data_IF_488247646482
#
_entry.id   IF_488247646482
#
_cell.length_a   1.000
_cell.length_b   1.000
_cell.length_c   1.000
_cell.angle_alpha   90.00
_cell.angle_beta   90.00
_cell.angle_gamma   90.00
#
_symmetry.space_group_name_H-M   'P 1'
#
loop_
_entity.id
_entity.type
_entity.pdbx_description
1 polymer ?
#
# COMPACT_ATOMS: atom_id res chain seq x y z
N UNK A 1 -69.58 -17.47 18.08
CA UNK A 1 -68.24 -18.02 18.59
C UNK A 1 -67.49 -18.36 17.26
N UNK A 2 -68.01 -19.18 16.04
CA UNK A 2 -67.17 -19.89 15.29
C UNK A 2 -66.13 -19.35 14.80
N UNK A 3 -67.02 -17.68 14.16
CA UNK A 3 -65.97 -17.02 13.67
C UNK A 3 -64.75 -16.08 14.99
N UNK A 4 -64.45 -15.82 15.51
CA UNK A 4 -63.89 -15.43 17.05
C UNK A 4 -63.01 -16.11 16.63
N UNK A 5 -62.74 -17.73 17.05
CA UNK A 5 -62.04 -19.00 16.94
C UNK A 5 -60.94 -19.42 15.39
N UNK A 6 -62.24 -18.36 14.47
CA UNK A 6 -61.34 -18.33 12.77
C UNK A 6 -60.00 -17.54 13.10
N UNK A 7 -60.25 -16.27 13.64
CA UNK A 7 -59.09 -15.08 13.61
C UNK A 7 -58.40 -15.17 14.81
N UNK A 8 -58.41 -16.10 15.87
CA UNK A 8 -57.50 -16.15 16.34
C UNK A 8 -56.63 -17.32 16.08
N UNK A 9 -56.94 -17.94 14.88
CA UNK A 9 -56.37 -18.86 14.48
C UNK A 9 -55.51 -18.86 13.59
N UNK A 10 -55.80 -17.55 12.50
CA UNK A 10 -55.20 -17.15 11.36
C UNK A 10 -53.91 -16.00 12.44
N UNK A 11 -54.37 -15.48 13.05
CA UNK A 11 -53.61 -14.42 14.14
C UNK A 11 -51.95 -15.43 14.47
N UNK A 12 -52.77 -16.50 15.07
CA UNK A 12 -51.48 -17.29 15.43
C UNK A 12 -50.35 -17.90 14.20
N UNK A 13 -51.24 -18.60 13.38
CA UNK A 13 -50.20 -18.44 11.99
C UNK A 13 -49.58 -17.55 11.27
N UNK A 14 -50.24 -16.41 11.52
CA UNK A 14 -49.07 -15.37 10.96
C UNK A 14 -48.13 -14.71 11.93
N UNK A 15 -48.44 -14.86 13.63
CA UNK A 15 -47.27 -14.48 14.04
C UNK A 15 -45.82 -15.72 14.17
N UNK A 16 -46.57 -16.73 13.90
CA UNK A 16 -45.42 -18.11 13.78
C UNK A 16 -44.50 -18.02 12.51
N UNK A 17 -45.64 -17.40 11.54
CA UNK A 17 -44.59 -17.18 10.09
C UNK A 17 -43.58 -15.98 9.93
N UNK A 18 -43.54 -15.29 11.38
CA UNK A 18 -42.90 -13.69 11.56
C UNK A 18 -41.51 -14.71 12.53
N UNK A 19 -41.42 -15.33 12.79
CA UNK A 19 -40.48 -15.80 14.08
C UNK A 19 -39.58 -16.89 12.63
N UNK A 20 -39.72 -16.45 11.57
CA UNK A 20 -38.83 -17.22 10.25
C UNK A 20 -37.81 -16.97 10.90
N UNK A 21 -36.50 -17.90 11.33
CA UNK A 21 -34.97 -18.23 10.43
C UNK A 21 -34.14 -16.94 11.03
N UNK A 22 -33.65 -16.03 11.68
CA UNK A 22 -32.89 -15.41 11.90
C UNK A 22 -31.89 -16.46 13.14
N UNK A 23 -31.64 -17.39 13.19
CA UNK A 23 -31.12 -18.24 14.78
C UNK A 23 -29.82 -18.06 13.84
N UNK A 24 -29.90 -18.43 12.48
CA UNK A 24 -28.52 -18.42 11.98
C UNK A 24 -27.77 -17.33 10.97
N UNK A 25 -28.33 -16.00 11.13
CA UNK A 25 -28.34 -15.12 10.25
C UNK A 25 -26.68 -14.71 10.71
N UNK A 26 -26.15 -14.32 11.36
CA UNK A 26 -24.83 -14.14 11.69
C UNK A 26 -23.32 -15.23 10.98
N UNK A 27 -24.07 -16.57 11.50
CA UNK A 27 -23.57 -17.66 10.62
C UNK A 27 -23.07 -17.18 9.10
N UNK A 28 -25.21 -17.41 8.28
CA UNK A 28 -24.39 -17.13 7.30
C UNK A 28 -24.04 -15.72 6.28
N UNK A 29 -23.89 -14.74 7.10
CA UNK A 29 -23.30 -13.61 6.95
C UNK A 29 -22.01 -13.38 7.64
N UNK A 30 -21.65 -14.50 8.04
CA UNK A 30 -20.08 -14.34 8.03
C UNK A 30 -18.85 -15.39 7.01
N UNK A 31 -18.71 -13.86 5.75
CA UNK A 31 -17.92 -14.39 4.99
C UNK A 31 -16.61 -15.24 5.18
N UNK A 32 -16.65 -16.68 4.86
CA UNK A 32 -15.37 -17.48 5.09
C UNK A 32 -14.48 -16.64 4.49
N UNK A 33 -13.93 -16.00 3.68
CA UNK A 33 -12.54 -15.65 2.55
C UNK A 33 -12.42 -14.15 3.72
N UNK A 34 -13.02 -13.81 4.50
CA UNK A 34 -12.99 -12.17 5.06
C UNK A 34 -12.08 -12.94 6.47
N UNK A 35 -11.26 -12.21 6.79
CA UNK A 35 -10.55 -12.36 8.09
C UNK A 35 -11.18 -11.68 9.42
N UNK A 36 -11.25 -12.74 10.27
CA UNK A 36 -11.94 -11.73 11.68
C UNK A 36 -11.26 -10.86 12.06
N UNK A 37 -12.16 -10.13 12.91
CA UNK A 37 -11.55 -9.25 13.21
C UNK A 37 -10.65 -9.19 14.42
N UNK A 38 -9.62 -8.87 14.44
CA UNK A 38 -8.42 -9.54 15.32
C UNK A 38 -7.96 -10.68 15.41
N UNK A 39 -8.09 -11.07 14.61
CA UNK A 39 -6.90 -12.36 13.63
C UNK A 39 -6.27 -12.43 12.72
N UNK A 40 -6.28 -11.37 11.90
CA UNK A 40 -5.19 -10.72 11.40
C UNK A 40 -4.24 -10.27 12.02
N UNK A 41 -3.05 -10.92 11.30
CA UNK A 41 -1.30 -10.52 11.59
C UNK A 41 -0.75 -9.54 10.34
N UNK A 42 0.32 -9.19 11.17
CA UNK A 42 1.17 -8.10 10.44
C UNK A 42 1.60 -9.06 8.68
N UNK A 43 1.90 -10.35 9.08
CA UNK A 43 2.82 -11.14 7.98
C UNK A 43 1.59 -11.51 7.01
N UNK A 44 0.39 -11.51 7.49
CA UNK A 44 -0.62 -11.32 6.24
C UNK A 44 -1.03 -9.85 5.24
N UNK A 45 -0.66 -9.11 5.62
CA UNK A 45 -0.47 -8.08 4.88
C UNK A 45 0.32 -7.27 4.25
N UNK A 46 1.46 -8.42 4.26
CA UNK A 46 2.71 -7.76 4.09
C UNK A 46 2.66 -8.37 2.45
N UNK A 47 2.54 -9.50 1.91
CA UNK A 47 2.21 -10.08 0.93
C UNK A 47 1.58 -9.07 -0.49
N UNK A 48 0.46 -8.43 0.56
CA UNK A 48 -0.71 -7.70 -0.32
C UNK A 48 0.02 -6.23 -0.37
N UNK A 49 0.80 -5.86 0.16
CA UNK A 49 1.44 -4.33 0.22
C UNK A 49 2.40 -4.40 -0.98
N UNK A 50 3.21 -5.85 -0.94
CA UNK A 50 4.20 -5.68 -1.82
C UNK A 50 3.59 -6.14 -3.28
N UNK A 51 3.01 -7.39 -3.50
CA UNK A 51 2.43 -7.42 -4.61
C UNK A 51 1.67 -6.58 -5.87
N UNK A 52 0.20 -6.17 -5.41
CA UNK A 52 -0.41 -5.19 -5.34
C UNK A 52 0.32 -3.57 -4.97
N UNK A 53 1.18 -3.27 -4.49
CA UNK A 53 1.95 -1.89 -4.37
C UNK A 53 2.66 -2.07 -5.75
N UNK A 54 3.48 -3.02 -5.89
CA UNK A 54 4.20 -3.19 -7.01
C UNK A 54 3.46 -2.76 -8.07
N UNK A 55 2.60 -3.96 -8.77
CA UNK A 55 1.81 -4.09 -9.59
C UNK A 55 1.18 -2.71 -10.10
N UNK A 56 0.34 -1.91 -9.11
CA UNK A 56 -0.18 -0.13 -9.49
C UNK A 56 0.96 0.83 -9.53
N UNK A 57 2.22 0.78 -9.42
CA UNK A 57 3.50 1.59 -9.52
C UNK A 57 3.93 1.19 -10.79
N UNK A 58 4.02 -0.06 -11.07
CA UNK A 58 4.21 -0.66 -12.72
C UNK A 58 3.68 0.11 -13.65
N UNK A 59 2.23 -0.58 -13.46
CA UNK A 59 0.90 0.11 -14.11
C UNK A 59 1.18 1.77 -14.24
N UNK A 60 1.38 2.59 -13.58
CA UNK A 60 1.41 4.08 -13.43
C UNK A 60 2.77 4.49 -14.33
N UNK A 61 3.58 3.55 -14.02
CA UNK A 61 5.39 3.82 -14.58
C UNK A 61 4.75 3.94 -16.47
N UNK A 62 4.25 2.64 -16.43
CA UNK A 62 4.04 2.44 -18.06
C UNK A 62 2.68 3.30 -18.84
N UNK A 63 2.09 3.44 -17.84
CA UNK A 63 0.93 4.38 -18.34
C UNK A 63 1.22 6.03 -18.59
N UNK A 64 1.65 6.52 -17.29
CA UNK A 64 2.03 7.82 -17.09
C UNK A 64 3.21 8.56 -17.98
N UNK A 65 4.57 7.63 -17.50
CA UNK A 65 5.55 8.09 -17.20
C UNK A 65 6.26 7.81 -19.13
N UNK A 66 5.65 6.76 -19.78
CA UNK A 66 6.13 6.35 -21.20
C UNK A 66 5.33 7.53 -22.39
N UNK A 67 4.32 8.05 -21.30
CA UNK A 67 3.75 8.67 -22.17
C UNK A 67 4.20 10.32 -22.39
N UNK A 68 4.21 10.46 -21.22
CA UNK A 68 4.63 11.73 -20.60
C UNK A 68 6.09 11.77 -21.41
N UNK A 69 6.54 10.64 -21.28
CA UNK A 69 8.35 10.88 -22.03
C UNK A 69 8.41 10.59 -23.06
N UNK A 70 7.29 9.98 -24.00
CA UNK A 70 7.23 9.98 -25.36
C UNK A 70 7.84 8.48 -25.83
N UNK A 71 7.87 7.75 -24.95
CA UNK A 71 8.60 6.51 -24.85
C UNK A 71 7.58 5.83 -25.88
N UNK A 72 6.29 5.68 -25.60
CA UNK A 72 4.73 5.11 -26.13
C UNK A 72 4.03 6.11 -26.44
N UNK A 73 2.82 5.46 -27.26
CA UNK A 73 1.91 6.58 -28.18
C UNK A 73 0.57 5.57 -28.07
N UNK A 74 -0.21 6.00 -27.61
CA UNK A 74 -1.20 5.60 -27.79
C UNK A 74 -2.04 5.60 -29.29
N UNK A 75 -2.40 4.37 -29.79
CA UNK A 75 -3.22 4.26 -30.63
C UNK A 75 -4.60 4.63 -30.94
N UNK A 76 -5.52 4.64 -29.53
CA UNK A 76 -6.93 4.89 -29.25
C UNK A 76 -6.98 6.73 -29.25
N UNK A 77 -7.55 6.89 -29.82
CA UNK A 77 -8.15 8.55 -29.26
C UNK A 77 -9.34 8.83 -28.38
N UNK A 78 -9.29 7.82 -27.69
CA UNK A 78 -9.63 7.92 -26.35
C UNK A 78 -9.47 9.06 -25.05
N UNK A 79 -7.63 8.58 -24.93
CA UNK A 79 -6.66 8.80 -23.67
C UNK A 79 -5.63 9.55 -25.01
N UNK A 80 -5.24 10.65 -24.16
CA UNK A 80 -4.12 11.94 -25.03
C UNK A 80 -2.75 12.04 -24.13
N UNK A 81 -2.89 11.16 -23.11
CA UNK A 81 -1.43 11.68 -22.49
C UNK A 81 -0.10 11.67 -23.05
N UNK A 82 -0.27 11.05 -24.37
CA UNK A 82 0.98 11.71 -25.24
C UNK A 82 1.16 12.52 -25.70
N UNK A 83 -0.23 13.66 -25.53
CA UNK A 83 -0.63 14.94 -25.98
C UNK A 83 -0.44 16.00 -25.08
N UNK A 84 0.03 15.27 -24.04
CA UNK A 84 -0.36 16.66 -22.46
C UNK A 84 -1.96 16.52 -22.22
N UNK A 85 -2.44 15.93 -22.56
CA UNK A 85 -4.29 16.37 -22.31
C UNK A 85 -4.89 15.30 -21.11
N UNK A 86 -4.28 16.21 -19.90
CA UNK A 86 -4.40 15.73 -18.40
C UNK A 86 -6.15 16.04 -18.27
N UNK A 87 -6.44 15.16 -17.65
CA UNK A 87 -7.79 14.91 -17.43
C UNK A 87 -7.88 14.81 -15.12
N UNK A 88 -9.14 15.01 -14.90
CA UNK A 88 -9.20 14.81 -13.25
C UNK A 88 -8.92 13.33 -13.07
N UNK A 89 -9.69 12.38 -14.49
CA UNK A 89 -10.05 10.89 -14.25
C UNK A 89 -8.44 10.22 -14.14
N UNK A 90 -7.45 11.02 -15.19
CA UNK A 90 -5.93 10.27 -15.09
C UNK A 90 -5.31 9.90 -13.95
N UNK A 91 -5.42 10.94 -12.82
CA UNK A 91 -5.04 10.80 -11.94
C UNK A 91 -5.48 10.39 -10.45
N UNK A 92 -7.01 10.19 -10.76
CA UNK A 92 -7.21 9.78 -9.56
C UNK A 92 -7.26 8.45 -9.17
N UNK A 93 -6.86 7.42 -9.88
CA UNK A 93 -6.48 6.08 -9.78
C UNK A 93 -5.45 6.52 -8.64
N UNK A 94 -4.43 7.47 -8.91
CA UNK A 94 -3.25 7.35 -8.67
C UNK A 94 -3.35 7.73 -7.13
N UNK A 95 -4.15 8.93 -6.46
CA UNK A 95 -4.66 9.20 -5.29
C UNK A 95 -4.96 7.92 -4.74
N UNK A 96 -6.31 7.22 -5.30
CA UNK A 96 -6.88 6.50 -3.69
C UNK A 96 -5.73 4.76 -4.23
N UNK A 97 -5.01 4.91 -4.65
CA UNK A 97 -3.81 3.69 -4.52
C UNK A 97 -2.95 3.92 -4.05
N UNK A 98 -2.51 5.05 -4.26
CA UNK A 98 -1.30 5.35 -2.81
C UNK A 98 -1.83 5.71 -1.46
N UNK A 99 -2.87 6.30 -1.27
CA UNK A 99 -4.02 6.58 -0.19
C UNK A 99 -4.15 4.98 0.34
N UNK A 100 -4.81 3.97 -0.33
CA UNK A 100 -5.05 2.51 0.52
C UNK A 100 -4.01 1.65 0.30
N UNK A 101 -2.70 1.86 -0.40
CA UNK A 101 -1.52 1.12 0.06
C UNK A 101 -0.87 1.77 2.02
N UNK A 102 -0.93 2.82 1.69
CA UNK A 102 -0.87 3.48 3.14
C UNK A 102 -1.37 3.18 3.82
N UNK A 103 -2.54 3.24 3.84
CA UNK A 103 -3.12 2.90 5.07
C UNK A 103 -2.86 1.35 5.32
N UNK A 104 -2.68 0.52 4.31
CA UNK A 104 -2.41 -0.99 4.27
C UNK A 104 -1.43 -0.57 5.35
N UNK A 105 0.04 -0.14 5.00
CA UNK A 105 1.09 0.05 5.69
C UNK A 105 1.18 0.49 7.09
N UNK A 106 0.19 1.69 7.42
CA UNK A 106 -0.11 1.73 8.47
C UNK A 106 -0.69 0.98 9.60
N UNK A 107 -1.56 0.06 9.16
CA UNK A 107 -2.90 -0.80 10.15
C UNK A 107 -1.66 -1.82 9.96
N UNK A 108 -0.53 -2.49 8.88
CA UNK A 108 0.52 -3.42 9.09
C UNK A 108 1.33 -2.91 10.28
N UNK A 109 1.35 -2.11 10.63
CA UNK A 109 2.20 -1.04 11.92
C UNK A 109 2.13 -1.23 13.39
N UNK A 110 0.06 -1.05 12.96
CA UNK A 110 0.03 -1.36 14.71
C UNK A 110 -0.59 -2.57 14.86
N UNK A 111 -0.78 -3.39 13.92
CA UNK A 111 -0.76 -5.27 14.17
C UNK A 111 0.70 -5.36 14.93
N UNK A 112 1.74 -5.10 13.78
CA UNK A 112 3.08 -5.45 14.43
C UNK A 112 3.67 -4.76 15.36
N UNK A 113 3.17 -3.75 15.87
CA UNK A 113 3.17 -3.32 17.57
C UNK A 113 2.76 -3.94 18.45
N UNK A 114 1.37 -4.23 18.11
CA UNK A 114 0.38 -5.24 19.13
C UNK A 114 1.20 -6.67 19.40
N UNK A 115 2.02 -7.08 18.21
CA UNK A 115 2.86 -8.34 18.20
C UNK A 115 4.34 -8.41 18.95
N UNK A 116 4.45 -7.61 18.77
CA UNK A 116 6.36 -6.55 19.55
C UNK A 116 7.12 -7.14 18.44
N UNK A 117 6.42 -7.44 17.31
CA UNK A 117 7.72 -7.78 16.15
C UNK A 117 7.94 -6.44 15.19
N UNK A 118 9.33 -6.24 15.99
CA UNK A 118 10.03 -4.91 15.57
C UNK A 118 10.68 -4.89 13.62
N UNK A 119 10.89 -6.16 13.64
CA UNK A 119 11.13 -5.80 11.79
C UNK A 119 9.85 -5.68 11.04
N UNK A 120 8.82 -6.54 11.40
CA UNK A 120 7.63 -5.90 10.42
C UNK A 120 6.80 -4.46 10.65
N UNK A 121 7.38 -3.72 12.24
CA UNK A 121 7.25 -2.51 12.05
C UNK A 121 8.00 -1.78 11.39
N UNK A 122 9.52 -2.14 11.07
CA UNK A 122 10.24 -1.58 10.25
C UNK A 122 9.41 -1.68 8.62
N UNK A 123 9.34 -2.90 8.42
CA UNK A 123 8.91 -3.09 6.84
C UNK A 123 8.20 -1.76 6.65
N UNK A 124 6.84 -2.12 7.57
CA UNK A 124 5.54 -1.24 7.46
C UNK A 124 6.16 0.49 7.21
N UNK A 125 6.74 0.96 8.19
CA UNK A 125 7.25 2.03 7.98
C UNK A 125 8.01 2.43 7.05
N UNK A 126 8.85 1.53 6.30
CA UNK A 126 9.30 1.71 4.43
C UNK A 126 8.36 1.50 3.96
N UNK A 127 7.00 0.64 3.58
CA UNK A 127 6.36 0.69 2.78
C UNK A 127 5.20 1.99 3.06
N UNK A 128 4.82 2.44 3.90
CA UNK A 128 4.37 3.64 4.37
C UNK A 128 5.25 4.83 3.77
N UNK A 129 6.75 4.95 4.03
CA UNK A 129 7.35 6.16 3.12
C UNK A 129 7.44 5.99 1.87
N UNK A 130 7.74 4.58 1.04
CA UNK A 130 7.55 4.43 -0.49
C UNK A 130 6.40 4.91 -0.81
N UNK A 131 5.04 4.41 -0.50
CA UNK A 131 3.86 5.00 -0.50
C UNK A 131 3.19 6.46 -0.95
N UNK A 132 3.83 7.07 0.29
CA UNK A 132 3.44 8.69 0.53
C UNK A 132 4.69 9.26 -0.01
N UNK A 133 5.69 8.99 0.08
CA UNK A 133 6.46 9.61 -1.34
C UNK A 133 6.15 9.70 -2.29
N UNK A 134 5.08 8.80 -3.24
CA UNK A 134 5.24 8.78 -4.38
C UNK A 134 3.74 9.46 -4.63
N UNK A 135 2.95 9.52 -3.55
CA UNK A 135 1.90 10.43 -3.39
C UNK A 135 2.31 12.00 -3.11
N UNK A 136 2.56 12.27 -2.18
CA UNK A 136 3.27 13.86 -2.45
C UNK A 136 4.26 14.27 -3.45
N UNK A 137 4.68 13.07 -3.94
CA UNK A 137 5.52 13.67 -5.53
C UNK A 137 4.72 14.06 -6.21
N UNK A 138 3.22 13.58 -6.46
CA UNK A 138 2.83 13.65 -7.67
C UNK A 138 1.51 14.89 -7.06
N UNK A 139 1.67 15.21 -6.23
CA UNK A 139 0.10 15.69 -5.82
C UNK A 139 0.88 17.21 -5.15
N UNK A 140 2.06 17.09 -4.53
CA UNK A 140 2.82 18.05 -3.56
C UNK A 140 1.56 17.92 -2.43
N UNK A 141 1.22 18.99 -1.69
CA UNK A 141 0.65 18.98 0.12
C UNK A 141 -0.90 18.48 -0.03
N UNK A 142 -0.92 17.39 0.72
CA UNK A 142 -1.89 16.47 0.72
C UNK A 142 -2.33 16.21 2.69
N UNK A 143 -3.67 15.78 2.40
CA UNK A 143 -3.69 15.22 3.61
C UNK A 143 -3.11 13.74 4.51
N UNK A 144 -2.11 14.65 5.53
CA UNK A 144 -1.19 13.75 6.41
C UNK A 144 -1.34 13.29 7.94
N UNK A 145 -1.33 13.91 8.36
CA UNK A 145 -1.28 14.41 9.64
C UNK A 145 -2.78 13.77 10.65
N UNK A 146 -3.68 14.55 10.04
CA UNK A 146 -5.15 14.13 10.14
C UNK A 146 -5.34 13.04 9.50
N UNK A 147 -5.05 12.49 8.32
CA UNK A 147 -5.12 11.30 7.56
C UNK A 147 -5.41 10.34 8.21
N UNK A 148 -6.65 9.04 7.91
CA UNK A 148 -6.20 8.13 7.98
C UNK A 148 -6.96 7.73 9.89
N UNK A 149 -7.82 8.86 10.21
CA UNK A 149 -7.85 8.97 11.37
C UNK A 149 -9.70 9.03 11.47
N UNK A 150 -10.08 8.58 10.50
CA UNK A 150 -11.34 8.65 9.84
C UNK A 150 -12.63 7.94 11.50
N UNK A 151 -12.17 6.90 11.66
CA UNK A 151 -12.48 5.66 12.19
C UNK A 151 -12.21 6.00 13.49
N UNK A 152 -10.80 6.09 13.82
CA UNK A 152 -10.45 6.32 15.25
C UNK A 152 -10.63 7.48 15.82
N UNK A 153 -10.80 8.89 15.17
CA UNK A 153 -10.83 10.20 15.98
C UNK A 153 -12.03 11.27 15.28
N UNK A 154 -12.61 10.06 14.44
CA UNK A 154 -13.92 10.56 13.39
C UNK A 154 -13.40 11.89 12.63
N UNK A 155 -12.80 11.60 12.40
CA UNK A 155 -11.81 13.22 11.50
C UNK A 155 -11.94 12.62 9.81
N UNK A 156 -13.27 13.27 9.24
CA UNK A 156 -13.76 13.10 7.98
C UNK A 156 -13.09 13.97 7.31
N UNK A 157 -12.70 14.99 7.09
CA UNK A 157 -11.94 16.38 6.55
C UNK A 157 -10.87 16.44 7.15
N UNK A 158 -10.23 15.77 6.43
CA UNK A 158 -8.27 15.92 7.20
C UNK A 158 -7.81 17.49 6.52
N UNK A 159 -7.14 18.00 7.30
CA UNK A 159 -6.36 19.32 6.81
C UNK A 159 -5.40 18.85 6.18
N UNK A 160 -4.58 19.14 5.05
CA UNK A 160 -4.08 19.86 4.25
C UNK A 160 -2.61 19.82 4.51
N UNK A 161 -1.42 18.96 4.45
CA UNK A 161 0.05 19.63 5.62
C UNK A 161 0.51 19.40 4.15
N UNK A 162 1.87 20.99 4.59
CA UNK A 162 2.61 21.31 3.58
C UNK A 162 3.65 19.97 3.08
N UNK A 163 3.82 19.80 1.60
CA UNK A 163 4.60 18.66 1.08
C UNK A 163 5.79 18.74 2.19
N UNK A 164 6.98 20.16 3.01
CA UNK A 164 7.66 20.19 3.47
C UNK A 164 7.51 19.01 4.86
N UNK A 165 6.38 19.05 6.01
CA UNK A 165 6.18 18.20 6.60
C UNK A 165 5.67 16.92 6.62
N UNK A 166 5.86 16.51 5.31
CA UNK A 166 5.48 15.11 4.96
C UNK A 166 6.83 14.72 4.88
N UNK A 167 7.21 14.77 4.03
CA UNK A 167 9.17 14.42 3.63
C UNK A 167 9.93 14.52 4.95
N UNK A 168 9.86 15.71 6.22
CA UNK A 168 10.22 15.33 7.67
C UNK A 168 9.98 14.03 8.23
N UNK A 169 8.31 13.80 8.24
CA UNK A 169 7.80 12.62 8.79
C UNK A 169 8.43 11.38 8.38
N UNK A 170 8.25 11.67 7.04
CA UNK A 170 9.18 10.26 6.07
C UNK A 170 10.49 9.31 6.25
N UNK A 171 10.96 10.74 6.57
CA UNK A 171 12.50 10.85 6.53
C UNK A 171 12.59 10.45 8.03
N UNK A 172 11.90 10.83 9.17
CA UNK A 172 11.87 10.41 10.48
C UNK A 172 11.47 8.91 10.46
N UNK A 173 10.48 8.44 9.97
CA UNK A 173 9.76 7.02 10.02
C UNK A 173 11.21 6.08 9.31
N UNK A 174 11.59 6.63 8.28
CA UNK A 174 13.07 5.46 7.65
C UNK A 174 13.76 5.58 8.77
N UNK A 175 14.67 6.23 9.16
CA UNK A 175 15.68 6.57 10.54
C UNK A 175 15.10 5.28 11.27
N UNK A 176 13.83 5.21 12.08
CA UNK A 176 13.25 4.80 13.35
C UNK A 176 13.13 3.23 12.44
N UNK A 177 12.27 3.44 11.45
CA UNK A 177 12.87 1.47 10.80
C UNK A 177 14.27 1.20 11.02
N UNK A 178 14.91 1.96 10.30
CA UNK A 178 16.85 1.27 10.58
C UNK A 178 17.03 1.02 11.82
N UNK A 179 16.18 1.32 13.25
CA UNK A 179 16.67 1.41 14.32
C UNK A 179 15.66 -0.58 14.82
N UNK A 180 14.84 -0.14 14.19
CA UNK A 180 14.10 -1.21 14.46
C UNK A 180 14.39 -3.11 14.33
N UNK A 181 15.55 -2.65 13.26
CA UNK A 181 15.61 -4.39 12.33
C UNK A 181 16.41 -4.89 13.23
N UNK A 182 16.22 -6.47 13.63
CA UNK A 182 16.88 -7.02 14.92
C UNK A 182 16.77 -8.45 14.31
N UNK A 183 17.46 -9.42 15.18
CA UNK A 183 17.72 -10.73 14.88
C UNK A 183 16.81 -11.90 15.34
N UNK A 184 16.34 -10.97 16.35
CA UNK A 184 15.54 -11.70 17.21
C UNK A 184 13.62 -11.95 16.77
N UNK A 185 13.33 -11.14 15.92
CA UNK A 185 12.04 -10.67 15.64
C UNK A 185 12.03 -11.48 13.78
N UNK A 186 11.14 -12.68 13.79
CA UNK A 186 11.32 -13.10 12.37
C UNK A 186 10.10 -12.72 11.31
N UNK A 187 10.41 -13.18 10.42
CA UNK A 187 8.93 -12.35 9.07
C UNK A 187 8.78 -13.46 8.08
N UNK A 188 7.69 -13.87 8.01
CA UNK A 188 7.27 -15.04 7.55
C UNK A 188 7.74 -14.65 5.90
N UNK A 189 8.68 -15.93 5.60
CA UNK A 189 9.11 -15.89 3.98
C UNK A 189 8.64 -16.28 3.14
N UNK A 190 7.36 -16.86 3.42
CA UNK A 190 6.21 -16.98 2.58
C UNK A 190 5.55 -16.09 2.11
N UNK A 191 5.17 -14.88 2.52
CA UNK A 191 4.36 -14.35 2.70
C UNK A 191 5.13 -12.53 2.09
N UNK A 192 6.46 -12.83 2.25
CA UNK A 192 8.11 -11.73 1.77
C UNK A 192 7.99 -11.93 0.20
N UNK A 193 7.51 -11.48 -0.77
CA UNK A 193 7.91 -11.95 -1.58
C UNK A 193 8.95 -11.48 -2.41
N UNK A 194 9.52 -10.21 -1.77
CA UNK A 194 10.68 -9.59 -1.91
C UNK A 194 11.99 -10.51 -1.62
N UNK A 195 12.09 -10.57 -0.08
CA UNK A 195 13.81 -11.02 0.59
C UNK A 195 13.54 -12.21 1.01
N UNK A 196 12.23 -13.04 1.17
CA UNK A 196 11.78 -14.11 1.74
C UNK A 196 11.93 -13.99 3.06
N UNK A 197 11.97 -13.50 4.14
CA UNK A 197 12.09 -13.13 5.61
C UNK A 197 13.28 -12.19 5.62
N UNK A 198 14.41 -11.94 4.39
CA UNK A 198 15.69 -11.48 4.96
C UNK A 198 15.38 -10.11 5.46
N UNK A 199 15.52 -10.28 6.54
CA UNK A 199 15.56 -8.75 7.43
C UNK A 199 16.97 -7.75 6.71
N UNK A 200 18.30 -8.28 6.61
CA UNK A 200 18.86 -7.67 6.58
C UNK A 200 18.54 -6.91 4.86
N UNK A 201 18.01 -7.29 4.15
CA UNK A 201 18.43 -6.81 2.59
C UNK A 201 17.04 -5.87 2.62
N UNK A 202 16.09 -6.11 3.79
CA UNK A 202 14.81 -5.24 4.05
C UNK A 202 15.33 -3.38 4.98
N UNK A 203 16.88 -4.04 5.46
CA UNK A 203 17.18 -2.44 6.10
C UNK A 203 18.39 -2.47 5.20
N UNK A 204 18.67 -2.50 4.28
CA UNK A 204 19.10 -2.00 3.02
C UNK A 204 18.62 -1.11 2.10
N UNK A 205 17.47 -1.89 2.10
CA UNK A 205 16.15 -1.22 1.88
C UNK A 205 15.61 0.17 1.86
N UNK A 206 15.44 0.15 3.35
CA UNK A 206 15.00 0.67 4.18
C UNK A 206 16.17 2.35 3.97
N UNK A 207 17.33 2.04 3.88
CA UNK A 207 18.57 3.24 3.94
C UNK A 207 18.80 3.52 2.56
N UNK A 208 18.28 2.81 1.77
CA UNK A 208 18.49 3.22 -0.14
C UNK A 208 16.90 3.86 -0.20
N UNK A 209 16.14 3.57 0.31
CA UNK A 209 14.65 4.72 0.35
C UNK A 209 15.03 6.14 0.70
N UNK A 210 15.86 5.88 2.46
CA UNK A 210 16.38 6.97 3.02
C UNK A 210 16.91 8.05 2.31
N UNK A 211 17.93 7.50 1.81
CA UNK A 211 19.36 8.17 0.80
C UNK A 211 18.23 8.77 -0.64
N UNK A 212 17.40 7.92 -1.19
CA UNK A 212 16.90 8.55 -2.38
C UNK A 212 15.77 9.79 -2.25
N UNK A 213 14.85 9.70 -0.62
CA UNK A 213 14.16 10.52 -0.41
C UNK A 213 15.19 12.04 -0.14
N UNK A 214 16.22 11.87 0.55
CA UNK A 214 17.20 12.64 1.00
C UNK A 214 17.64 13.58 -0.16
N UNK A 215 18.07 12.99 -1.35
CA UNK A 215 18.56 13.34 -2.68
C UNK A 215 17.79 13.94 -3.23
N UNK A 216 16.07 14.01 -3.26
CA UNK A 216 14.71 14.12 -3.72
C UNK A 216 14.65 15.58 -3.14
N UNK A 217 14.96 16.06 -2.13
CA UNK A 217 15.04 17.15 -1.07
C UNK A 217 16.20 17.69 -1.08
N UNK A 218 17.40 17.34 -1.70
CA UNK A 218 18.71 18.05 -2.10
C UNK A 218 18.69 19.72 -1.93
N UNK A 219 17.81 20.17 -2.93
CA UNK A 219 17.53 21.61 -3.16
C UNK A 219 17.29 22.46 -2.06
N UNK A 220 16.06 21.74 -1.08
CA UNK A 220 16.01 22.91 -0.14
C UNK A 220 16.83 22.54 0.80
N UNK A 221 17.66 23.42 1.33
CA UNK A 221 18.55 23.96 2.16
C UNK A 221 17.87 23.63 3.30
N UNK A 222 16.67 23.90 3.85
CA UNK A 222 15.85 24.01 5.35
C UNK A 222 15.63 22.40 5.68
N UNK A 223 16.06 21.34 4.94
CA UNK A 223 16.13 20.24 4.91
C UNK A 223 17.34 19.28 5.58
N UNK A 224 18.49 20.09 5.30
CA UNK A 224 19.37 19.45 5.98
C UNK A 224 20.02 18.22 5.19
N UNK A 225 19.92 17.67 4.27
CA UNK A 225 19.75 16.58 3.27
C UNK A 225 20.79 16.41 2.72
N UNK A 226 22.30 16.97 2.69
CA UNK A 226 23.29 16.75 2.53
C UNK A 226 24.61 16.39 3.61
N UNK A 227 24.04 16.62 4.77
CA UNK A 227 24.35 16.33 6.17
C UNK A 227 24.04 15.15 6.52
N UNK A 228 22.88 14.69 6.22
CA UNK A 228 21.98 13.21 7.08
C UNK A 228 22.89 12.93 5.31
N UNK A 229 23.17 12.81 4.33
CA UNK A 229 23.65 11.65 3.38
C UNK A 229 25.09 11.73 3.48
N UNK A 230 26.07 12.33 4.09
CA UNK A 230 27.12 12.34 4.77
C UNK A 230 27.03 11.55 5.84
N UNK A 231 26.43 11.29 6.54
CA UNK A 231 26.13 10.48 7.73
C UNK A 231 25.53 9.05 7.51
N UNK A 232 25.21 9.01 6.51
CA UNK A 232 24.61 7.23 5.98
C UNK A 232 26.12 7.03 5.67
N UNK A 233 26.86 7.48 4.73
CA UNK A 233 28.45 7.24 3.85
C UNK A 233 29.16 6.99 5.13
N UNK A 234 29.44 7.98 6.04
CA UNK A 234 30.25 7.56 7.19
C UNK A 234 30.24 6.70 8.14
N UNK A 235 28.73 6.01 8.32
CA UNK A 235 28.61 5.02 9.03
C UNK A 235 27.84 4.19 8.36
N UNK A 236 28.57 3.07 7.63
CA UNK A 236 28.00 2.19 7.24
C UNK A 236 27.12 0.87 7.27
N UNK A 237 28.00 0.67 8.69
CA UNK A 237 27.40 -0.70 9.47
C UNK A 237 26.03 0.27 10.14
N UNK A 238 25.95 1.40 10.11
CA UNK A 238 24.88 2.12 11.01
C UNK A 238 23.65 2.00 9.63
N UNK A 239 23.98 2.27 8.67
CA UNK A 239 22.94 2.75 7.79
C UNK A 239 23.94 1.99 6.12
N UNK A 240 23.18 0.23 6.63
CA UNK A 240 23.58 -0.09 5.54
C UNK A 240 22.55 0.03 3.95
N UNK A 241 23.08 0.06 2.90
CA UNK A 241 22.49 0.48 1.72
C UNK A 241 22.54 -0.57 1.04
N UNK A 242 21.85 -0.35 -0.56
CA UNK A 242 22.05 -1.48 -1.43
C UNK A 242 23.58 -1.32 -2.25
N UNK A 243 24.38 -2.44 -2.59
CA UNK A 243 25.46 -2.75 -2.93
C UNK A 243 26.06 -3.10 -4.34
N UNK A 244 24.78 -3.68 -4.89
CA UNK A 244 24.84 -4.86 -6.43
C UNK A 244 22.97 -5.26 -6.40
N UNK A 245 23.06 -5.55 -7.62
CA UNK A 245 22.09 -5.85 -8.14
C UNK A 245 21.04 -7.12 -7.15
N UNK A 246 21.96 -7.66 -6.21
CA UNK A 246 21.41 -8.93 -5.62
C UNK A 246 20.85 -8.43 -4.14
N UNK A 247 20.78 -6.55 -4.47
CA UNK A 247 20.05 -5.78 -3.19
C UNK A 247 18.85 -5.60 -3.55
N UNK A 248 18.34 -5.88 -4.97
CA UNK A 248 17.46 -5.03 -5.72
C UNK A 248 15.98 -5.75 -4.65
N UNK A 249 15.19 -4.66 -4.81
CA UNK A 249 13.47 -4.95 -4.22
C UNK A 249 13.02 -5.37 -5.24
N UNK A 250 13.10 -6.89 -6.32
CA UNK A 250 12.45 -7.35 -6.95
C UNK A 250 11.46 -8.09 -6.67
N UNK A 251 10.27 -7.86 -7.41
CA UNK A 251 8.84 -8.60 -7.29
C UNK A 251 9.45 -9.65 -8.64
N UNK A 252 9.34 -10.55 -8.13
CA UNK A 252 9.22 -11.83 -9.29
C UNK A 252 7.81 -12.31 -9.32
N UNK A 253 7.31 -12.33 -10.70
CA UNK A 253 5.89 -13.01 -11.06
C UNK A 253 6.27 -14.29 -11.39
N UNK A 254 5.10 -15.28 -10.43
CA UNK A 254 5.31 -16.50 -11.06
C UNK A 254 4.66 -17.30 -12.13
N UNK A 255 4.13 -16.66 -13.08
CA UNK A 255 3.76 -17.08 -14.42
C UNK A 255 2.05 -17.57 -13.53
N UNK A 256 2.10 -18.28 -12.36
CA UNK A 256 0.65 -18.42 -11.57
C UNK A 256 -0.37 -18.06 -11.22
N UNK A 257 -1.39 -18.16 -10.99
CA UNK A 257 -2.59 -17.31 -10.26
C UNK A 257 -2.52 -17.27 -8.71
N UNK A 258 -2.22 -16.72 -8.09
CA UNK A 258 -2.59 -14.87 -7.96
C UNK A 258 -1.75 -13.89 -8.66
N UNK A 259 0.04 -14.69 -8.55
CA UNK A 259 1.34 -14.10 -8.71
C UNK A 259 1.49 -14.01 -10.35
N UNK A 260 0.08 -13.67 -11.20
CA UNK A 260 0.79 -13.30 -12.76
C UNK A 260 1.16 -11.74 -12.73
N UNK A 261 1.45 -11.49 -13.92
CA UNK A 261 2.20 -10.36 -14.60
C UNK A 261 0.69 -9.83 -15.44
N UNK A 262 0.08 -8.73 -15.18
CA UNK A 262 -0.96 -8.61 -16.02
C UNK A 262 -0.83 -8.44 -17.66
N UNK A 263 0.76 -7.63 -18.20
CA UNK A 263 1.18 -7.66 -19.33
C UNK A 263 1.28 -9.16 -20.03
N UNK A 264 1.58 -10.07 -19.73
CA UNK A 264 1.38 -11.70 -19.97
C UNK A 264 0.25 -11.80 -20.16
N UNK A 265 -0.73 -11.78 -19.87
CA UNK A 265 -2.39 -11.52 -19.79
C UNK A 265 -2.78 -11.25 -21.23
N UNK A 266 -2.62 -10.08 -21.50
CA UNK A 266 -2.47 -9.46 -22.29
C UNK A 266 -2.24 -8.99 -23.51
N UNK A 267 -1.62 -10.70 -24.19
CA UNK A 267 -0.38 -10.51 -25.48
C UNK A 267 -1.12 -9.70 -26.29
N UNK A 268 -2.51 -9.47 -27.07
CA UNK A 268 -2.87 -8.62 -27.88
C UNK A 268 -2.94 -7.40 -27.99
N UNK A 269 -2.39 -6.92 -26.52
CA UNK A 269 -2.24 -5.41 -26.28
C UNK A 269 -0.72 -5.10 -26.53
N UNK A 270 0.24 -5.88 -26.14
CA UNK A 270 1.28 -5.55 -26.01
C UNK A 270 2.29 -5.74 -27.86
N UNK A 271 1.35 -6.79 -28.38
CA UNK A 271 1.88 -6.95 -29.97
C UNK A 271 1.44 -5.26 -30.62
N UNK A 272 0.71 -4.70 -30.11
CA UNK A 272 0.71 -3.36 -30.96
C UNK A 272 1.98 -2.90 -31.13
N UNK A 273 2.47 -2.91 -29.67
CA UNK A 273 3.77 -2.17 -29.62
C UNK A 273 4.72 -2.77 -30.30
N UNK A 274 4.91 -3.95 -30.89
CA UNK A 274 6.04 -4.35 -31.92
C UNK A 274 5.30 -3.82 -33.18
N UNK A 275 4.25 -3.30 -33.73
CA UNK A 275 4.38 -3.02 -34.77
C UNK A 275 4.78 -1.34 -35.26
N UNK A 276 5.19 -0.27 -34.53
CA UNK A 276 5.95 0.92 -34.83
C UNK A 276 7.22 0.73 -34.98
#
# INVERSE_FOLDING_TARGET
MKRINSYILTGGVIILGLCGCTSNFDDYNKDPNRAEVGKANSSQMLEDLIFEGAGSMKYRTWRHNNEFMQYTVETSTLNQLHRFVLTDSEFKGAWNFCGRWAVNAIEMYKLAEKEENTNAQAIALTMKALYLSNMTDLFGDMPFKEAFKGIEENIMQPKFDDQKVIYDSLLMDLERANTLYTKTSTIDAKRDLLYNGDVTKWRKFTNSLYLRLLMRVSNRRDMNSAERIKTVFENPSQYPIFESNDDNATLKYSGTRPFVNDFGDNATDDLSLIHI
#
